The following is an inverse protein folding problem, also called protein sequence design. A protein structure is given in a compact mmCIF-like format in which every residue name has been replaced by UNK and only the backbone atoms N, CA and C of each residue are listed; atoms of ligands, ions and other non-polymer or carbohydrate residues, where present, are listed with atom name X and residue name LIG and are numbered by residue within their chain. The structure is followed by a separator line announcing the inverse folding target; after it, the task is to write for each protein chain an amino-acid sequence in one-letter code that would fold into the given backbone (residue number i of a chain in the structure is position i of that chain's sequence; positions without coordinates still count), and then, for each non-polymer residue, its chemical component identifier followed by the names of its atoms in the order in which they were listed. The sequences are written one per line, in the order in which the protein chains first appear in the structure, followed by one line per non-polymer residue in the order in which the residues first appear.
data_IF_619983885431
#
_entry.id   IF_619983885431
#
_cell.length_a   1.000
_cell.length_b   1.000
_cell.length_c   1.000
_cell.angle_alpha   90.00
_cell.angle_beta   90.00
_cell.angle_gamma   90.00
#
_symmetry.space_group_name_H-M   'P 1'
#
loop_
_entity.id
_entity.type
_entity.pdbx_description
1 polymer ?
#
# COMPACT_ATOMS: atom_id res chain seq x y z
N UNK A 1 1.85 -14.11 -17.48
CA UNK A 1 1.98 -14.78 -16.06
C UNK A 1 0.66 -15.55 -15.80
N UNK A 2 0.60 -17.21 -15.84
CA UNK A 2 -0.67 -17.97 -15.43
C UNK A 2 -0.95 -17.65 -14.07
N UNK A 3 -2.44 -16.70 -13.97
CA UNK A 3 -3.18 -16.21 -12.29
C UNK A 3 -3.11 -17.61 -11.14
N UNK A 4 -2.95 -19.08 -11.56
CA UNK A 4 -3.66 -20.08 -10.98
C UNK A 4 -2.19 -20.45 -10.02
N UNK A 5 -0.85 -20.62 -11.24
CA UNK A 5 0.10 -21.25 -10.74
C UNK A 5 0.72 -19.97 -10.21
N UNK A 6 0.81 -18.37 -10.39
CA UNK A 6 1.17 -17.68 -9.61
C UNK A 6 0.61 -17.94 -8.20
N UNK A 7 -0.76 -17.80 -7.66
CA UNK A 7 -1.73 -17.78 -6.87
C UNK A 7 -1.05 -18.89 -5.71
N UNK A 8 -0.86 -20.11 -6.61
CA UNK A 8 -0.43 -21.18 -5.64
C UNK A 8 1.12 -21.18 -5.11
N UNK A 9 1.86 -20.49 -5.41
CA UNK A 9 3.26 -19.73 -5.73
C UNK A 9 3.23 -19.00 -4.65
N UNK A 10 2.43 -18.26 -4.20
CA UNK A 10 2.41 -17.12 -3.40
C UNK A 10 2.25 -17.86 -2.32
N UNK A 11 1.03 -18.23 -1.99
CA UNK A 11 0.14 -19.34 -1.19
C UNK A 11 0.80 -19.86 -0.25
N UNK A 12 2.07 -20.77 -1.24
CA UNK A 12 3.10 -21.39 -0.53
C UNK A 12 4.07 -21.23 0.19
N UNK A 13 4.22 -19.71 -0.31
CA UNK A 13 5.31 -18.75 0.27
C UNK A 13 4.77 -18.25 1.62
N UNK A 14 3.40 -17.49 1.39
CA UNK A 14 3.27 -16.82 2.38
C UNK A 14 2.73 -16.74 3.58
N UNK A 15 3.04 -16.37 4.64
CA UNK A 15 2.89 -16.71 5.76
C UNK A 15 1.79 -15.89 6.37
N UNK A 16 0.97 -16.04 8.20
CA UNK A 16 0.43 -15.49 9.09
C UNK A 16 1.32 -14.69 9.62
N UNK A 17 0.58 -14.20 11.01
CA UNK A 17 1.22 -13.47 11.85
C UNK A 17 2.03 -14.07 12.89
N UNK A 18 2.00 -15.33 12.65
CA UNK A 18 2.97 -15.90 13.70
C UNK A 18 4.60 -16.17 12.63
N UNK A 19 4.74 -16.04 11.68
CA UNK A 19 5.91 -16.18 10.70
C UNK A 19 6.48 -14.68 10.41
N UNK A 20 5.84 -13.47 10.98
CA UNK A 20 6.30 -11.89 11.36
C UNK A 20 7.37 -12.20 12.64
N UNK A 21 8.37 -11.58 12.24
CA UNK A 21 9.41 -11.25 13.44
C UNK A 21 9.34 -9.70 13.62
N UNK A 22 9.53 -8.69 12.74
CA UNK A 22 9.58 -7.53 12.66
C UNK A 22 7.84 -6.69 13.42
N UNK A 23 8.36 -6.40 14.68
CA UNK A 23 7.26 -5.63 15.29
C UNK A 23 6.28 -5.15 14.73
N UNK A 24 6.56 -3.66 13.78
CA UNK A 24 5.79 -3.01 13.28
C UNK A 24 5.18 -3.25 12.01
N UNK A 25 5.20 -5.03 11.62
CA UNK A 25 4.40 -5.55 10.31
C UNK A 25 3.75 -6.63 11.22
N UNK A 26 4.30 -6.93 12.78
CA UNK A 26 3.11 -7.22 13.46
C UNK A 26 2.16 -7.05 13.88
N UNK A 27 2.49 -5.74 14.02
CA UNK A 27 1.11 -4.86 14.41
C UNK A 27 0.31 -4.56 13.38
N UNK A 28 1.05 -3.82 12.20
CA UNK A 28 0.14 -3.87 11.01
C UNK A 28 -0.76 -5.26 10.72
N UNK A 29 -0.25 -6.31 10.42
CA UNK A 29 -1.16 -7.51 10.32
C UNK A 29 -1.92 -8.16 11.42
N UNK A 30 -1.88 -7.79 12.64
CA UNK A 30 -2.70 -8.32 13.60
C UNK A 30 -3.49 -6.86 13.67
N UNK A 31 -3.42 -5.51 13.51
CA UNK A 31 -4.24 -4.55 14.29
C UNK A 31 -5.32 -3.72 12.82
N UNK A 32 -4.64 -4.20 11.47
CA UNK A 32 -5.64 -3.69 10.45
C UNK A 32 -5.63 -4.94 9.75
N UNK A 33 -4.79 -5.75 8.97
CA UNK A 33 -4.90 -6.54 7.75
C UNK A 33 -5.86 -7.57 8.47
N UNK A 34 -5.67 -8.23 9.38
CA UNK A 34 -6.65 -9.55 10.43
C UNK A 34 -7.65 -8.79 11.19
N UNK A 35 -7.61 -7.34 10.89
CA UNK A 35 -8.85 -6.87 12.42
C UNK A 35 -10.31 -7.08 11.95
N UNK A 36 -10.83 -7.75 12.45
CA UNK A 36 -12.30 -7.96 12.62
C UNK A 36 -13.25 -6.95 12.87
N UNK A 37 -12.96 -5.47 13.52
CA UNK A 37 -14.08 -4.66 14.10
C UNK A 37 -15.16 -3.98 13.04
N UNK A 38 -16.00 -4.16 13.37
CA UNK A 38 -17.55 -3.90 12.75
C UNK A 38 -16.91 -1.55 12.26
N UNK A 39 -16.75 -0.87 11.31
CA UNK A 39 -16.81 0.26 11.28
C UNK A 39 -18.06 0.91 10.55
N UNK A 40 -18.20 1.63 10.92
CA UNK A 40 -19.39 2.45 10.35
C UNK A 40 -19.13 3.04 8.87
N UNK A 41 -18.14 2.94 8.75
CA UNK A 41 -18.25 3.61 6.61
C UNK A 41 -18.20 2.46 6.09
N UNK A 42 -18.57 0.78 6.52
CA UNK A 42 -18.91 -0.07 5.93
C UNK A 42 -20.19 -0.27 5.73
N UNK A 43 -20.79 0.69 6.36
CA UNK A 43 -22.61 1.07 5.75
C UNK A 43 -22.34 1.28 4.51
N UNK A 44 -21.45 2.08 3.89
CA UNK A 44 -21.01 2.92 2.63
C UNK A 44 -20.80 2.01 1.32
N UNK A 45 -20.39 1.17 1.52
CA UNK A 45 -19.94 -0.35 0.50
C UNK A 45 -20.24 -1.64 0.83
N UNK A 46 -20.97 -2.26 -0.18
CA UNK A 46 -21.30 -3.72 -0.39
C UNK A 46 -20.61 -4.77 0.65
N UNK A 47 -21.14 -5.40 1.17
CA UNK A 47 -20.77 -6.35 2.09
C UNK A 47 -20.00 -7.34 1.33
N UNK A 48 -20.03 -7.38 0.08
CA UNK A 48 -18.91 -8.37 -0.30
C UNK A 48 -18.24 -7.68 -1.29
N UNK A 49 -18.22 -6.59 -0.58
CA UNK A 49 -16.53 -5.65 -1.40
C UNK A 49 -15.35 -5.60 -0.15
N UNK A 50 -14.52 -7.04 -0.11
CA UNK A 50 -12.92 -6.79 0.84
C UNK A 50 -12.39 -5.61 0.36
N UNK A 51 -12.06 -5.08 -1.17
CA UNK A 51 -11.35 -4.34 -1.31
C UNK A 51 -11.66 -3.30 -0.51
N UNK A 52 -12.70 -2.61 -0.74
CA UNK A 52 -13.25 -1.28 0.04
C UNK A 52 -13.07 -1.47 1.58
N UNK A 53 -13.38 -2.31 1.60
CA UNK A 53 -12.96 -2.60 3.23
C UNK A 53 -12.14 -2.74 3.88
N UNK A 54 -11.05 -3.16 3.19
CA UNK A 54 -9.15 -3.58 3.76
C UNK A 54 -9.21 -2.10 3.49
N UNK A 55 -9.28 -1.00 2.42
CA UNK A 55 -8.79 0.35 2.30
C UNK A 55 -9.56 0.95 3.54
N UNK A 56 -10.49 0.65 3.91
CA UNK A 56 -11.13 1.58 5.07
C UNK A 56 -10.19 1.07 6.47
N UNK A 57 -9.83 0.11 6.75
CA UNK A 57 -9.24 -0.70 7.51
C UNK A 57 -8.02 0.10 8.05
N UNK A 58 -7.16 0.75 6.92
CA UNK A 58 -5.80 0.62 6.44
C UNK A 58 -6.15 2.60 6.47
N UNK A 59 -7.18 3.58 6.25
CA UNK A 59 -7.21 4.57 6.38
C UNK A 59 -7.59 4.86 7.89
N UNK A 60 -8.24 3.81 9.07
CA UNK A 60 -8.32 3.94 10.29
C UNK A 60 -7.40 3.77 10.96
N UNK A 61 -6.36 2.36 10.52
CA UNK A 61 -5.24 2.59 11.14
C UNK A 61 -4.09 3.82 10.81
N UNK A 62 -3.66 4.22 9.56
CA UNK A 62 -2.41 4.74 9.53
C UNK A 62 -2.97 6.63 9.93
N UNK A 63 -4.37 6.82 9.16
CA UNK A 63 -4.89 7.99 10.05
C UNK A 63 -4.35 9.01 9.16
N UNK A 64 -4.51 9.19 7.61
CA UNK A 64 -3.10 9.47 6.75
C UNK A 64 -4.14 11.33 6.92
N UNK A 65 -3.09 11.67 6.70
CA UNK A 65 -3.12 13.67 6.82
C UNK A 65 -2.83 13.66 4.99
N UNK A 66 -2.62 13.08 4.94
CA UNK A 66 -2.24 13.56 2.84
C UNK A 66 -2.26 12.44 2.41
N UNK A 67 -3.17 12.20 1.12
CA UNK A 67 -3.36 10.80 0.54
C UNK A 67 -3.08 11.64 -1.14
N UNK A 68 -2.03 11.03 -1.98
CA UNK A 68 -1.51 11.41 -3.35
C UNK A 68 -1.78 10.13 -4.15
N UNK A 69 -3.06 10.38 -4.83
CA UNK A 69 -3.96 9.30 -5.82
C UNK A 69 -3.82 9.73 -6.94
N UNK A 70 -3.28 8.77 -7.89
CA UNK A 70 -3.10 9.02 -9.40
C UNK A 70 -4.77 9.29 -9.93
N UNK A 71 -4.64 9.88 -11.56
CA UNK A 71 -5.62 10.97 -11.83
C UNK A 71 -6.51 9.94 -12.40
N UNK A 72 -5.63 8.94 -12.99
CA UNK A 72 -7.06 8.00 -13.45
C UNK A 72 -7.52 6.80 -12.24
N UNK A 73 -7.47 7.13 -10.85
CA UNK A 73 -8.31 6.25 -10.17
C UNK A 73 -9.49 6.67 -9.86
N UNK A 74 -9.95 5.16 -9.89
CA UNK A 74 -11.44 4.55 -10.20
C UNK A 74 -12.35 5.59 -8.81
N UNK A 75 -13.37 6.40 -9.22
CA UNK A 75 -14.18 7.36 -8.73
C UNK A 75 -14.78 6.39 -6.62
N UNK A 76 -15.04 5.17 -7.08
CA UNK A 76 -14.97 4.48 -6.17
C UNK A 76 -13.74 4.20 -5.60
N UNK A 77 -12.82 3.81 -5.45
CA UNK A 77 -11.57 3.92 -4.67
C UNK A 77 -11.11 5.21 -3.96
N UNK A 78 -11.46 6.42 -4.83
CA UNK A 78 -10.88 7.51 -4.23
C UNK A 78 -12.40 7.69 -3.13
N UNK A 79 -13.54 7.90 -3.50
CA UNK A 79 -14.59 7.96 -2.63
C UNK A 79 -14.66 6.99 -1.01
N UNK A 80 -13.75 5.80 -1.47
CA UNK A 80 -13.41 4.84 -0.01
C UNK A 80 -12.69 5.26 0.33
N UNK A 81 -11.51 5.67 0.03
CA UNK A 81 -10.28 6.76 1.00
C UNK A 81 -10.77 7.67 1.40
N UNK A 82 -11.98 8.35 0.69
CA UNK A 82 -12.67 9.49 1.68
C UNK A 82 -13.53 9.72 2.63
N UNK A 83 -13.67 8.27 3.29
CA UNK A 83 -14.57 7.82 3.86
C UNK A 83 -14.22 7.87 5.39
N UNK A 84 -12.62 7.81 5.95
CA UNK A 84 -11.59 7.89 6.88
C UNK A 84 -10.80 8.67 7.56
N UNK A 85 -10.72 9.23 5.92
CA UNK A 85 -9.80 10.83 5.71
C UNK A 85 -10.32 11.64 5.42
N UNK A 86 -11.64 12.41 6.25
CA UNK A 86 -11.76 13.53 6.10
C UNK A 86 -11.30 14.78 5.79
N UNK A 87 -10.72 14.66 7.00
CA UNK A 87 -9.29 16.01 6.62
C UNK A 87 -8.38 15.97 5.94
N UNK A 88 -7.94 14.95 5.61
CA UNK A 88 -7.24 14.44 4.62
C UNK A 88 -6.96 15.83 3.71
N UNK A 89 -5.74 16.21 2.80
CA UNK A 89 -5.66 16.50 1.29
C UNK A 89 -5.55 15.72 0.84
N UNK A 90 -6.46 15.94 -0.36
CA UNK A 90 -6.05 14.96 -1.53
C UNK A 90 -5.25 15.31 -2.68
N UNK A 91 -4.41 15.09 -2.60
CA UNK A 91 -3.60 15.70 -4.06
C UNK A 91 -2.78 14.70 -5.52
N UNK A 92 -2.67 15.22 -6.58
CA UNK A 92 -1.98 14.15 -7.67
C UNK A 92 -0.60 13.28 -6.81
N UNK A 93 -0.55 12.10 -7.63
CA UNK A 93 0.92 11.70 -7.80
C UNK A 93 1.93 12.23 -8.48
N UNK A 94 1.57 12.83 -9.60
CA UNK A 94 1.94 14.08 -10.52
C UNK A 94 2.58 15.37 -9.58
N UNK A 95 1.43 15.75 -8.95
CA UNK A 95 1.64 17.26 -8.02
C UNK A 95 3.09 16.80 -7.32
N UNK A 96 2.82 15.39 -6.18
CA UNK A 96 3.77 15.06 -5.60
C UNK A 96 5.49 14.97 -6.15
N UNK A 97 5.44 14.53 -7.27
CA UNK A 97 6.63 14.09 -7.84
C UNK A 97 7.36 15.25 -8.33
N UNK A 98 6.47 16.48 -8.68
CA UNK A 98 6.98 18.10 -8.90
C UNK A 98 6.95 18.61 -7.56
N UNK A 99 7.05 18.59 -6.37
CA UNK A 99 7.41 19.13 -5.49
C UNK A 99 8.54 18.66 -4.47
N UNK A 100 9.66 18.97 -4.93
CA UNK A 100 10.90 18.63 -4.51
C UNK A 100 11.49 18.41 -3.20
N UNK A 101 10.02 18.59 -2.19
CA UNK A 101 10.30 18.49 -0.56
C UNK A 101 8.78 18.11 0.32
N UNK A 102 8.53 16.96 0.22
CA UNK A 102 7.67 16.58 1.31
C UNK A 102 8.50 16.20 2.36
N UNK A 103 9.29 17.07 3.10
CA UNK A 103 9.99 16.64 4.52
C UNK A 103 8.53 16.79 5.41
N UNK A 104 7.47 16.16 5.24
CA UNK A 104 6.80 16.21 6.32
C UNK A 104 6.45 15.12 7.23
N UNK A 105 6.50 15.22 8.70
CA UNK A 105 6.43 14.29 9.33
C UNK A 105 4.88 13.16 9.53
N UNK A 106 4.43 13.73 8.78
CA UNK A 106 3.30 13.22 8.92
C UNK A 106 2.56 12.15 8.28
N UNK A 107 1.57 11.02 8.41
CA UNK A 107 1.31 9.75 8.38
C UNK A 107 0.80 10.06 6.57
N UNK A 108 1.55 9.63 5.56
CA UNK A 108 1.03 9.95 4.01
C UNK A 108 0.66 8.81 3.19
N UNK A 109 -0.47 8.45 2.78
CA UNK A 109 -0.41 7.72 1.50
C UNK A 109 -0.33 7.97 0.04
N UNK A 110 0.77 7.23 -0.46
CA UNK A 110 1.10 7.60 -1.88
C UNK A 110 0.31 5.70 -2.81
N UNK A 111 -0.68 6.02 -3.12
CA UNK A 111 -1.30 5.04 -3.81
C UNK A 111 -1.05 4.74 -5.40
N UNK A 112 -0.64 3.76 -5.91
CA UNK A 112 -0.17 3.80 -7.11
C UNK A 112 -1.38 2.72 -7.75
N UNK A 113 -1.16 2.88 -9.02
CA UNK A 113 -1.83 2.17 -9.72
C UNK A 113 -0.97 1.52 -10.73
N UNK A 114 -1.14 0.71 -11.69
CA UNK A 114 -0.23 -0.22 -13.11
C UNK A 114 0.11 0.84 -13.75
N UNK A 115 -0.78 2.06 -14.13
CA UNK A 115 0.01 2.87 -15.25
C UNK A 115 0.57 4.32 -14.41
N UNK A 116 0.32 4.36 -13.23
CA UNK A 116 1.24 5.38 -12.14
C UNK A 116 2.47 4.74 -12.14
N UNK A 117 1.95 3.94 -11.63
CA UNK A 117 3.67 3.00 -11.43
C UNK A 117 4.80 2.59 -12.74
N UNK A 118 4.17 2.59 -14.02
CA UNK A 118 4.83 2.15 -14.96
C UNK A 118 5.57 3.48 -15.52
N UNK A 119 5.05 5.04 -15.53
CA UNK A 119 5.42 6.12 -15.84
C UNK A 119 6.29 6.70 -14.88
N UNK A 120 6.65 6.20 -13.89
CA UNK A 120 7.55 6.70 -12.51
C UNK A 120 8.96 5.66 -12.27
N UNK A 121 10.00 6.16 -11.92
CA UNK A 121 11.00 5.66 -11.81
C UNK A 121 10.87 4.92 -10.21
N UNK A 122 11.46 4.08 -9.56
CA UNK A 122 11.67 3.79 -8.34
C UNK A 122 12.17 4.98 -7.44
N UNK A 123 13.46 5.43 -8.15
CA UNK A 123 14.13 6.19 -7.52
C UNK A 123 13.09 8.11 -6.90
N UNK A 124 12.32 8.36 -8.20
CA UNK A 124 11.32 9.38 -7.83
C UNK A 124 10.15 9.29 -6.74
N UNK A 125 9.67 7.91 -7.11
CA UNK A 125 8.76 7.75 -6.09
C UNK A 125 9.01 7.71 -4.48
N UNK A 126 10.71 6.72 -4.27
CA UNK A 126 11.02 7.03 -3.10
C UNK A 126 11.69 8.70 -2.84
N UNK A 127 12.38 9.44 -3.72
CA UNK A 127 12.55 10.48 -3.49
C UNK A 127 11.87 11.21 -2.21
N UNK A 128 10.40 11.04 -2.52
CA UNK A 128 9.51 11.99 -2.50
C UNK A 128 8.81 11.62 -0.98
N UNK A 129 9.43 10.02 -0.92
CA UNK A 129 8.49 9.42 0.70
C UNK A 129 10.04 10.03 2.26
N UNK A 130 8.85 9.92 3.06
CA UNK A 130 9.58 9.55 4.33
C UNK A 130 9.30 8.59 5.23
N UNK A 131 10.13 8.49 6.11
CA UNK A 131 9.81 7.30 6.92
C UNK A 131 8.19 6.80 7.60
N UNK A 132 7.35 7.66 7.44
CA UNK A 132 5.81 7.75 8.01
C UNK A 132 5.00 7.59 6.62
N UNK A 133 5.67 7.55 5.42
CA UNK A 133 4.58 7.52 4.29
C UNK A 133 4.44 5.83 4.03
N UNK A 134 3.45 5.34 4.06
CA UNK A 134 2.68 4.41 3.12
C UNK A 134 2.65 4.43 1.28
N UNK A 135 3.32 3.62 0.90
CA UNK A 135 3.47 3.16 -0.54
C UNK A 135 2.49 2.29 -0.84
N UNK A 136 1.22 2.46 -1.32
CA UNK A 136 0.27 1.47 -1.23
C UNK A 136 0.39 0.68 -3.14
N UNK A 137 0.64 0.33 -3.70
CA UNK A 137 0.66 -0.44 -5.11
C UNK A 137 -0.65 -1.02 -5.44
N UNK A 138 -2.00 -1.21 -6.19
CA UNK A 138 -2.48 -2.32 -6.35
C UNK A 138 -2.44 -2.81 -7.08
N UNK A 139 -2.87 -4.08 -7.44
CA UNK A 139 -3.16 -5.16 -8.52
C UNK A 139 -1.63 -5.34 -9.07
N UNK A 140 -0.46 -5.68 -7.81
CA UNK A 140 1.13 -6.08 -8.34
C UNK A 140 1.13 -7.25 -9.31
N UNK A 141 -0.07 -7.55 -9.48
CA UNK A 141 0.00 -8.99 -10.22
C UNK A 141 -0.67 -8.70 -11.41
N UNK A 142 -1.12 -7.66 -12.13
CA UNK A 142 -1.76 -7.18 -13.33
C UNK A 142 -1.39 -8.04 -14.67
N UNK A 143 -0.04 -7.62 -14.69
CA UNK A 143 0.81 -8.29 -15.41
C UNK A 143 2.04 -8.68 -15.11
N UNK A 144 2.61 -9.02 -16.07
CA UNK A 144 4.41 -9.35 -15.75
C UNK A 144 5.53 -7.91 -15.93
N UNK A 145 4.74 -7.29 -16.47
CA UNK A 145 5.82 -5.82 -16.04
C UNK A 145 5.54 -5.27 -15.00
N UNK A 146 4.16 -5.08 -14.56
CA UNK A 146 4.04 -4.54 -13.40
C UNK A 146 4.11 -5.44 -12.08
N UNK A 147 4.51 -6.78 -12.48
CA UNK A 147 4.92 -7.29 -10.76
C UNK A 147 6.69 -6.86 -11.31
N UNK A 148 7.51 -7.09 -12.43
CA UNK A 148 8.56 -6.56 -12.16
C UNK A 148 9.15 -5.50 -12.03
N UNK A 149 8.24 -4.24 -11.80
CA UNK A 149 8.19 -2.69 -11.25
C UNK A 149 7.92 -3.40 -10.17
N UNK A 150 7.42 -3.54 -9.74
CA UNK A 150 6.99 -3.89 -8.02
C UNK A 150 8.06 -4.57 -7.59
N UNK A 151 8.51 -5.28 -8.07
CA UNK A 151 10.01 -6.25 -7.83
C UNK A 151 11.20 -5.52 -7.83
N UNK A 152 11.51 -4.42 -8.79
CA UNK A 152 12.44 -3.54 -8.56
C UNK A 152 12.12 -2.27 -7.29
N UNK A 153 11.41 -1.69 -7.37
CA UNK A 153 10.68 -0.94 -5.89
C UNK A 153 11.17 -1.59 -4.81
N UNK A 154 10.81 -2.85 -4.50
CA UNK A 154 10.58 -2.97 -3.09
C UNK A 154 12.48 -3.73 -2.85
N UNK A 155 12.96 -3.60 -4.01
CA UNK A 155 14.14 -4.86 -3.81
C UNK A 155 15.19 -3.18 -3.95
N UNK A 156 14.91 -1.95 -3.76
CA UNK A 156 16.01 -0.70 -3.37
C UNK A 156 15.83 -0.50 -2.45
N UNK A 157 17.44 0.09 -1.81
CA UNK A 157 18.09 -0.21 -0.77
C UNK A 157 17.54 0.84 0.19
N UNK A 158 16.23 1.93 -0.05
CA UNK A 158 15.99 2.68 0.73
C UNK A 158 14.51 2.01 1.19
N UNK A 159 14.00 1.51 0.66
CA UNK A 159 13.15 0.26 1.24
C UNK A 159 13.46 -0.27 2.26
N UNK A 160 12.56 -0.57 3.45
CA UNK A 160 13.16 -1.07 4.82
C UNK A 160 12.07 -1.94 4.98
N UNK A 161 10.80 -2.02 4.54
CA UNK A 161 9.80 -2.91 4.72
C UNK A 161 9.11 -3.25 3.75
N UNK A 162 8.90 -4.32 3.00
CA UNK A 162 7.91 -4.41 2.02
C UNK A 162 6.93 -5.49 2.44
N UNK A 163 5.71 -5.54 1.58
CA UNK A 163 4.43 -6.57 2.42
C UNK A 163 3.43 -6.78 0.58
N UNK A 164 3.48 -8.10 0.67
CA UNK A 164 3.23 -8.40 -0.93
C UNK A 164 2.03 -9.57 -0.40
N UNK A 165 0.30 -8.88 -0.16
CA UNK A 165 -0.64 -9.47 -0.14
C UNK A 165 -1.02 -10.04 -1.36
N UNK A 166 -0.66 -10.32 -2.27
CA UNK A 166 -0.96 -11.17 -4.05
C UNK A 166 -1.30 -9.87 -4.73
N UNK A 167 -2.31 -9.21 -4.19
CA UNK A 167 -3.24 -7.69 -5.08
C UNK A 167 -2.25 -6.58 -5.15
N UNK A 168 -1.72 -6.31 -3.62
CA UNK A 168 -1.14 -5.35 -3.33
C UNK A 168 0.01 -5.68 -2.48
N UNK A 169 0.53 -4.46 -2.80
CA UNK A 169 2.10 -4.40 -2.54
C UNK A 169 2.13 -2.87 -1.67
N UNK A 170 2.98 -3.22 -0.65
CA UNK A 170 3.11 -1.78 0.51
C UNK A 170 4.61 -1.81 0.81
N UNK A 171 4.87 -0.57 0.61
CA UNK A 171 6.61 -0.01 1.16
C UNK A 171 6.43 0.91 1.66
N UNK A 172 7.49 0.55 2.78
CA UNK A 172 7.59 1.27 3.66
C UNK A 172 9.24 1.84 4.01
N UNK A 173 9.54 2.93 4.27
CA UNK A 173 11.07 3.44 4.33
C UNK A 173 11.62 3.69 6.12
N UNK A 174 11.10 2.98 6.83
CA UNK A 174 11.42 3.11 8.27
C UNK A 174 12.82 3.26 8.83
N UNK A 175 13.24 4.34 9.39
CA UNK A 175 14.53 4.18 10.38
C UNK A 175 14.79 2.92 11.29
N UNK A 176 15.82 2.23 11.07
CA UNK A 176 16.42 1.26 12.83
C UNK A 176 15.19 -0.06 12.44
N UNK A 177 15.23 -0.05 11.06
CA UNK A 177 14.84 -1.69 10.90
C UNK A 177 15.47 -1.94 9.75
N UNK A 178 16.18 -3.59 9.45
CA UNK A 178 16.76 -3.61 8.51
C UNK A 178 15.60 -4.09 7.84
N UNK A 179 16.41 -4.46 6.15
CA UNK A 179 15.43 -4.74 5.09
C UNK A 179 14.98 -5.64 5.15
N UNK A 180 13.21 -6.34 5.17
CA UNK A 180 12.65 -7.23 5.30
C UNK A 180 11.21 -7.50 4.48
N UNK A 181 11.47 -8.63 3.43
CA UNK A 181 10.20 -8.83 2.66
C UNK A 181 9.46 -9.50 3.23
N UNK A 182 8.29 -9.45 3.37
CA UNK A 182 7.16 -10.15 3.72
C UNK A 182 6.31 -10.45 2.34
N UNK A 183 5.74 -11.92 2.58
CA UNK A 183 4.81 -12.49 1.89
C UNK A 183 3.31 -13.17 2.78
N UNK A 184 2.32 -11.90 2.74
CA UNK A 184 1.13 -12.22 3.88
C UNK A 184 0.07 -12.78 3.33
N UNK A 185 -1.15 -13.65 3.69
CA UNK A 185 -2.07 -13.59 2.97
C UNK A 185 -3.00 -12.90 3.84
N UNK A 186 -3.97 -12.04 2.85
CA UNK A 186 -5.43 -11.47 3.72
C UNK A 186 -6.40 -12.58 3.56
#
# INVERSE_FOLDING_TARGET
MNPLLSYLKFWWHSKNQHGVHSPFVFDLVTKCFYDRSHYNAYQHVSNRDSKSKFLIRLSVYFKFERCFIPETISKKTEYVLNLENKTSKFKSVSELLKTEHLISKTPCLIYLDSQTLAQHSSADLLKVCNRDSLILIDAIRENTTQFKRWTELKSNAQVTASIDTFYWGFIFLRTAQPQEHFTIRL
#
